data_IF_077340008610
#
_entry.id   IF_077340008610
#
_cell.length_a   1.000
_cell.length_b   1.000
_cell.length_c   1.000
_cell.angle_alpha   90.00
_cell.angle_beta   90.00
_cell.angle_gamma   90.00
#
_symmetry.space_group_name_H-M   'P 1'
#
loop_
_entity.id
_entity.type
_entity.pdbx_description
1 polymer ?
#
# COMPACT_ATOMS: atom_id res chain seq x y z
N UNK A 1 15.49 43.22 7.71
CA UNK A 1 15.92 42.11 7.76
C UNK A 1 15.30 41.50 6.19
N UNK A 2 16.44 41.12 4.95
CA UNK A 2 15.74 41.13 3.76
C UNK A 2 15.43 39.46 3.39
N UNK A 3 15.01 39.55 2.49
CA UNK A 3 14.28 37.48 2.10
C UNK A 3 15.93 37.31 1.08
N UNK A 4 15.70 35.82 1.18
CA UNK A 4 16.44 35.14 1.32
C UNK A 4 15.95 34.57 -0.40
N UNK A 5 16.85 34.68 -1.46
CA UNK A 5 16.64 34.55 -2.60
C UNK A 5 16.56 33.00 -2.61
N UNK A 6 15.43 32.44 -3.28
CA UNK A 6 14.96 31.06 -3.61
C UNK A 6 15.54 31.30 -5.24
N UNK A 7 16.68 30.60 -5.68
CA UNK A 7 16.66 31.08 -7.19
C UNK A 7 15.77 29.42 -7.46
N UNK A 8 14.89 29.50 -9.41
CA UNK A 8 14.69 28.46 -9.40
C UNK A 8 15.27 27.35 -10.15
N UNK A 9 15.03 25.96 -9.77
CA UNK A 9 15.45 25.09 -10.31
C UNK A 9 15.57 24.85 -11.65
N UNK A 10 16.82 24.96 -12.19
CA UNK A 10 16.42 24.35 -14.00
C UNK A 10 16.53 22.63 -13.99
N UNK A 11 15.76 22.30 -14.45
CA UNK A 11 15.39 20.83 -15.16
C UNK A 11 16.89 20.58 -16.11
N UNK A 12 17.58 19.82 -15.62
CA UNK A 12 18.64 19.15 -16.18
C UNK A 12 17.73 18.47 -17.14
N UNK A 13 17.74 18.23 -18.53
CA UNK A 13 16.89 17.50 -19.22
C UNK A 13 18.42 16.53 -19.84
N UNK A 14 18.44 15.83 -19.14
CA UNK A 14 19.59 14.53 -19.23
C UNK A 14 18.90 12.90 -19.76
N UNK A 15 18.76 12.96 -21.13
CA UNK A 15 18.22 11.97 -21.65
C UNK A 15 19.03 10.74 -21.32
N UNK A 16 18.75 10.11 -20.31
CA UNK A 16 19.36 8.78 -19.74
C UNK A 16 18.47 7.82 -19.61
N UNK A 17 18.59 7.14 -20.65
CA UNK A 17 17.29 5.74 -20.44
C UNK A 17 17.30 5.30 -19.20
N UNK A 18 15.93 4.99 -19.01
CA UNK A 18 16.52 4.38 -17.52
C UNK A 18 16.11 3.02 -17.71
N UNK A 19 17.00 1.76 -16.93
CA UNK A 19 16.65 0.83 -17.07
C UNK A 19 15.60 0.26 -17.02
N UNK A 20 15.03 -0.53 -17.43
CA UNK A 20 13.38 -1.45 -17.23
C UNK A 20 13.48 -1.57 -16.12
N UNK A 21 12.38 -1.26 -15.04
CA UNK A 21 12.22 -1.15 -13.42
C UNK A 21 11.54 -2.73 -13.31
N UNK A 22 12.37 -3.41 -12.72
CA UNK A 22 12.53 -4.70 -12.22
C UNK A 22 12.03 -4.11 -11.02
N UNK A 23 11.01 -4.19 -10.77
CA UNK A 23 10.34 -4.21 -9.58
C UNK A 23 10.97 -5.28 -9.01
N UNK A 24 11.56 -5.38 -7.66
CA UNK A 24 11.66 -6.54 -7.15
C UNK A 24 9.88 -7.36 -6.50
N UNK A 25 9.79 -8.06 -7.41
CA UNK A 25 8.70 -8.99 -7.34
C UNK A 25 7.86 -9.17 -5.47
N UNK A 26 7.18 -8.07 -5.00
CA UNK A 26 6.66 -8.11 -4.26
C UNK A 26 5.71 -9.24 -4.18
N UNK A 27 6.00 -10.19 -3.19
CA UNK A 27 5.55 -12.01 -2.98
C UNK A 27 4.44 -12.15 -3.46
N UNK A 28 3.63 -11.04 -3.77
CA UNK A 28 2.16 -11.44 -3.86
C UNK A 28 1.61 -12.52 -5.06
N UNK A 29 2.52 -12.65 -6.13
CA UNK A 29 2.42 -13.21 -7.26
C UNK A 29 3.85 -14.64 -7.14
N UNK A 30 4.40 -14.72 -5.96
CA UNK A 30 5.40 -16.43 -6.05
C UNK A 30 4.66 -17.23 -6.61
N UNK A 31 5.07 -17.69 -7.75
CA UNK A 31 3.99 -18.68 -8.72
C UNK A 31 3.96 -20.04 -8.19
N UNK A 32 4.52 -19.97 -7.07
CA UNK A 32 3.94 -21.30 -5.67
C UNK A 32 4.78 -20.65 -4.54
N UNK A 33 3.83 -20.67 -3.61
CA UNK A 33 3.88 -20.54 -2.50
C UNK A 33 5.21 -21.29 -1.60
N UNK A 34 4.47 -22.67 -1.82
CA UNK A 34 5.06 -23.31 -0.88
C UNK A 34 6.89 -23.70 -1.28
N UNK A 35 7.23 -23.21 -2.54
CA UNK A 35 8.43 -23.51 -2.94
C UNK A 35 9.23 -22.01 -2.00
N UNK A 36 8.79 -20.78 -1.73
CA UNK A 36 9.07 -20.14 -1.11
C UNK A 36 8.92 -19.96 0.44
N UNK A 37 8.01 -21.07 1.15
CA UNK A 37 8.41 -21.60 2.63
C UNK A 37 9.61 -22.46 2.63
N UNK A 38 9.51 -23.68 1.23
CA UNK A 38 11.04 -24.42 1.41
C UNK A 38 12.17 -23.59 1.36
N UNK A 39 12.06 -22.11 0.95
CA UNK A 39 13.38 -21.47 0.87
C UNK A 39 13.96 -20.60 2.64
N UNK A 40 12.67 -20.60 2.73
CA UNK A 40 12.93 -20.55 3.86
C UNK A 40 12.99 -21.21 4.95
N UNK A 41 12.21 -22.43 4.66
CA UNK A 41 12.87 -23.61 5.70
C UNK A 41 14.38 -23.85 5.88
N UNK A 42 14.37 -24.03 4.41
CA UNK A 42 16.15 -24.48 4.23
C UNK A 42 17.02 -23.09 4.12
N UNK A 43 16.97 -22.02 4.14
CA UNK A 43 17.66 -20.92 4.92
C UNK A 43 18.06 -21.57 6.48
N UNK A 44 19.75 -21.29 6.47
CA UNK A 44 20.30 -21.11 7.85
C UNK A 44 19.47 -20.31 9.25
N UNK A 45 19.31 -20.76 10.04
CA UNK A 45 19.96 -19.46 11.54
C UNK A 45 20.59 -18.53 11.43
N UNK A 46 21.30 -18.57 10.31
CA UNK A 46 22.53 -17.33 10.49
C UNK A 46 21.65 -16.03 10.00
N UNK A 47 21.66 -14.95 11.05
CA UNK A 47 21.44 -13.69 11.06
C UNK A 47 21.26 -13.14 9.21
N UNK A 48 20.25 -12.39 9.52
CA UNK A 48 20.58 -12.11 7.57
C UNK A 48 21.24 -10.19 7.61
N UNK A 49 21.83 -10.09 6.98
CA UNK A 49 22.65 -8.40 7.46
C UNK A 49 21.52 -7.95 6.74
N UNK A 50 21.16 -6.96 6.84
CA UNK A 50 20.55 -5.95 6.15
C UNK A 50 21.75 -4.33 6.07
N UNK A 51 21.90 -4.35 5.13
CA UNK A 51 22.12 -2.32 4.92
C UNK A 51 21.25 -1.36 4.85
N UNK A 52 22.36 -0.41 4.99
CA UNK A 52 20.76 0.70 5.08
C UNK A 52 20.62 0.66 3.62
N UNK A 53 21.12 0.47 2.57
CA UNK A 53 20.73 0.34 1.30
C UNK A 53 18.82 -0.58 1.13
N UNK A 54 19.32 -1.73 1.88
CA UNK A 54 17.80 -2.35 1.83
C UNK A 54 16.83 -1.79 2.63
N UNK A 55 17.51 -1.24 4.24
CA UNK A 55 16.20 -0.43 4.74
C UNK A 55 16.06 0.79 4.32
N UNK A 56 16.74 1.27 3.58
CA UNK A 56 15.79 2.32 2.47
C UNK A 56 15.02 2.32 1.65
N UNK A 57 15.36 1.04 0.87
CA UNK A 57 14.49 0.25 -0.08
C UNK A 57 13.28 0.40 0.46
N UNK A 58 13.35 -0.98 1.57
CA UNK A 58 12.54 -1.18 2.16
C UNK A 58 11.17 -0.24 2.33
N UNK A 59 11.46 0.82 2.74
CA UNK A 59 10.56 2.07 3.29
C UNK A 59 10.09 2.86 2.01
N UNK A 60 10.65 2.58 0.85
CA UNK A 60 10.56 2.53 -0.55
C UNK A 60 9.06 1.69 -1.09
N UNK A 61 9.75 0.78 -0.77
CA UNK A 61 8.07 -0.71 -1.25
C UNK A 61 7.64 -0.40 -0.58
N UNK A 62 7.05 -0.07 0.80
CA UNK A 62 6.09 -0.17 1.46
C UNK A 62 5.16 1.18 0.97
N UNK A 63 6.07 2.35 0.66
CA UNK A 63 5.19 3.43 0.02
C UNK A 63 4.64 3.31 -1.19
N UNK A 64 5.24 2.34 -2.41
CA UNK A 64 4.54 2.13 -3.12
C UNK A 64 3.54 0.88 -3.55
N UNK A 65 2.82 0.27 -1.96
CA UNK A 65 1.83 0.02 -1.66
C UNK A 65 0.73 0.89 -1.68
N UNK A 66 1.00 2.19 -2.04
CA UNK A 66 0.12 3.50 -1.49
C UNK A 66 -0.73 3.09 -3.32
N UNK A 67 0.03 2.54 -4.24
CA UNK A 67 -0.39 2.48 -5.20
C UNK A 67 -1.86 1.60 -5.66
N UNK A 68 -1.42 0.76 -4.55
CA UNK A 68 -2.91 -0.39 -5.13
C UNK A 68 -4.01 0.26 -4.32
N UNK A 69 -4.38 1.52 -3.49
CA UNK A 69 -5.23 2.28 -2.86
C UNK A 69 -6.45 2.72 -4.26
N UNK A 70 -5.28 3.09 -5.15
CA UNK A 70 -6.24 3.61 -6.19
C UNK A 70 -6.48 2.55 -7.28
N UNK A 71 -6.29 1.42 -7.48
CA UNK A 71 -6.79 -0.14 -8.35
C UNK A 71 -7.75 -0.07 -7.75
N UNK A 72 -8.68 -0.36 -8.67
CA UNK A 72 -10.11 -0.75 -8.79
C UNK A 72 -10.43 -2.76 -8.30
N UNK A 73 -8.94 -2.84 -8.93
CA UNK A 73 -8.95 -4.39 -9.01
C UNK A 73 -8.67 -5.16 -7.02
N UNK A 74 -7.59 -4.33 -7.04
CA UNK A 74 -7.06 -4.31 -5.47
C UNK A 74 -8.07 -5.27 -4.83
N UNK A 75 -7.91 -6.11 -4.03
CA UNK A 75 -8.90 -6.55 -2.78
C UNK A 75 -8.99 -5.64 -1.47
N UNK A 76 -10.28 -5.36 -1.28
CA UNK A 76 -10.74 -4.77 -0.11
C UNK A 76 -10.01 -4.61 1.28
N UNK A 77 -9.29 -5.74 1.08
CA UNK A 77 -8.64 -6.24 2.90
C UNK A 77 -7.31 -5.66 2.40
N UNK A 78 -7.23 -5.79 1.42
CA UNK A 78 -5.64 -4.88 1.45
C UNK A 78 -5.73 -3.74 1.48
N UNK A 79 -6.94 -2.85 0.52
CA UNK A 79 -6.78 -1.67 1.01
C UNK A 79 -7.32 -0.88 2.36
N UNK A 80 -7.83 -1.39 3.07
CA UNK A 80 -7.95 -1.19 4.44
C UNK A 80 -7.33 -1.54 5.30
N UNK A 81 -6.41 -2.36 5.04
CA UNK A 81 -4.69 -2.82 5.91
C UNK A 81 -4.02 -1.78 5.50
N UNK A 82 -3.81 -1.10 4.80
CA UNK A 82 -2.64 -0.13 3.80
C UNK A 82 -3.56 1.33 4.55
N UNK A 83 -4.74 1.74 4.80
CA UNK A 83 -5.13 2.76 5.30
C UNK A 83 -5.15 2.45 6.56
N UNK A 84 -5.41 1.03 7.32
CA UNK A 84 -4.88 1.32 8.56
C UNK A 84 -3.68 1.45 9.20
N UNK A 85 -2.23 1.38 8.41
CA UNK A 85 -1.30 1.91 8.55
C UNK A 85 -0.96 3.14 8.21
N UNK A 86 -1.14 3.77 6.98
CA UNK A 86 -1.29 5.41 6.79
C UNK A 86 -1.80 6.09 7.75
N UNK A 87 -2.93 5.85 8.24
CA UNK A 87 -3.72 5.97 9.53
C UNK A 87 -3.30 5.57 10.74
N UNK A 88 -3.14 5.50 11.24
CA UNK A 88 -2.08 4.61 12.59
C UNK A 88 -2.26 5.86 13.26
N UNK A 89 -2.10 5.40 15.16
CA UNK A 89 -1.86 6.79 15.70
C UNK A 89 -0.96 7.15 15.66
N UNK A 90 -0.74 8.77 16.04
CA UNK A 90 -0.18 9.75 15.60
C UNK A 90 1.69 9.06 16.75
N UNK A 91 0.89 8.27 17.98
CA UNK A 91 1.86 8.18 18.92
C UNK A 91 3.19 7.08 18.42
N UNK A 92 2.51 6.79 16.95
CA UNK A 92 3.60 5.26 16.46
C UNK A 92 3.82 6.22 15.44
N UNK A 93 4.08 7.27 14.76
CA UNK A 93 4.65 8.01 13.58
C UNK A 93 6.26 7.71 13.89
N UNK A 94 6.74 7.74 15.11
CA UNK A 94 7.91 7.30 15.13
C UNK A 94 8.49 6.17 15.15
N UNK A 95 8.25 5.11 15.33
CA UNK A 95 8.37 3.80 15.09
C UNK A 95 9.18 3.54 13.16
N UNK A 96 9.66 2.64 13.64
CA UNK A 96 10.69 2.12 12.38
C UNK A 96 8.85 1.75 11.68
N UNK A 97 8.98 1.69 10.37
CA UNK A 97 8.23 1.71 9.04
C UNK A 97 7.01 2.04 9.09
N UNK A 98 6.64 2.35 10.12
CA UNK A 98 5.48 3.64 10.04
C UNK A 98 5.65 4.40 8.96
N UNK A 99 4.36 4.87 8.75
CA UNK A 99 3.89 5.62 7.41
C UNK A 99 4.22 6.72 7.01
N UNK A 100 4.67 7.32 8.51
CA UNK A 100 5.45 9.23 8.44
C UNK A 100 6.89 8.29 8.16
N UNK A 101 7.33 7.67 9.19
CA UNK A 101 8.83 7.17 8.98
C UNK A 101 9.31 7.08 7.38
N UNK A 102 8.35 5.97 6.95
CA UNK A 102 8.66 6.05 4.75
C UNK A 102 8.76 6.81 4.66
N UNK A 103 7.48 7.88 4.79
CA UNK A 103 7.98 9.17 3.89
C UNK A 103 9.09 10.27 4.25
N UNK A 104 9.41 9.95 5.29
CA UNK A 104 10.35 11.19 5.83
C UNK A 104 11.85 10.35 5.10
N UNK A 105 12.03 8.96 5.34
CA UNK A 105 13.06 8.36 4.87
C UNK A 105 13.46 8.43 3.21
N UNK A 106 12.13 8.18 3.09
CA UNK A 106 11.87 7.91 1.25
C UNK A 106 12.02 9.82 0.84
N UNK A 107 11.78 10.70 1.29
CA UNK A 107 11.56 12.28 0.88
C UNK A 107 13.43 12.63 1.50
N UNK A 108 14.21 12.01 1.98
CA UNK A 108 15.27 12.79 2.57
C UNK A 108 17.00 12.02 2.47
N UNK A 109 16.75 10.87 2.23
CA UNK A 109 17.42 9.56 1.51
C UNK A 109 17.83 9.76 0.32
N UNK A 110 19.36 10.26 -0.04
CA UNK A 110 20.17 9.81 -1.04
C UNK A 110 20.00 8.95 -1.84
N UNK A 111 19.44 7.38 -1.07
CA UNK A 111 19.63 5.90 -1.37
C UNK A 111 18.00 5.69 -2.05
N UNK A 112 17.23 6.71 -1.91
CA UNK A 112 15.91 6.20 -2.38
C UNK A 112 15.34 6.24 -3.80
N UNK A 113 14.80 5.51 -4.24
CA UNK A 113 14.51 5.23 -5.36
C UNK A 113 13.39 6.22 -6.11
N UNK A 114 12.96 7.29 -5.18
CA UNK A 114 12.37 8.55 -5.05
C UNK A 114 13.00 10.15 -5.34
N UNK A 115 12.60 10.75 -6.21
CA UNK A 115 13.38 12.45 -6.03
C UNK A 115 13.47 12.82 -4.45
N UNK A 116 14.26 13.09 -4.58
CA UNK A 116 14.85 13.66 -2.74
C UNK A 116 14.11 15.04 -3.00
N UNK A 117 12.90 14.88 -2.06
CA UNK A 117 12.03 16.13 -1.74
C UNK A 117 11.98 16.87 -0.77
N UNK A 118 12.84 16.32 0.35
CA UNK A 118 13.34 16.83 1.18
C UNK A 118 11.79 16.31 2.80
N UNK A 119 11.80 16.90 3.84
CA UNK A 119 10.80 16.98 4.70
C UNK A 119 9.29 17.61 3.77
N UNK A 120 8.35 16.24 4.38
CA UNK A 120 7.51 16.35 3.68
C UNK A 120 6.29 16.81 4.77
N UNK A 121 5.12 17.64 4.52
CA UNK A 121 4.16 17.63 5.75
C UNK A 121 3.25 16.95 5.59
N UNK A 122 3.48 15.96 6.57
CA UNK A 122 2.44 14.44 6.73
C UNK A 122 1.27 14.17 6.85
N UNK A 123 0.89 15.50 7.47
CA UNK A 123 -1.09 16.20 7.55
C UNK A 123 -1.77 16.36 6.77
N UNK A 124 -0.93 17.61 5.40
CA UNK A 124 -0.81 17.46 4.46
C UNK A 124 -1.09 16.21 3.33
N UNK A 125 -0.41 15.27 3.47
CA UNK A 125 -0.31 14.10 2.70
C UNK A 125 -1.57 13.15 2.97
N UNK A 126 -1.45 12.68 4.32
CA UNK A 126 -2.56 12.33 4.77
C UNK A 126 -3.88 12.79 4.15
N UNK A 127 -4.18 14.31 4.27
CA UNK A 127 -5.48 14.78 3.71
C UNK A 127 -5.76 14.54 2.37
N UNK A 128 -4.43 14.95 1.39
CA UNK A 128 -4.54 14.20 0.25
C UNK A 128 -4.93 12.95 -0.26
N UNK A 129 -4.24 12.25 0.78
CA UNK A 129 -4.65 10.99 0.75
C UNK A 129 -6.27 10.43 0.68
N UNK A 130 -6.65 11.11 1.92
CA UNK A 130 -8.06 10.65 2.80
C UNK A 130 -9.20 11.58 0.93
N UNK A 131 -8.53 12.69 0.65
CA UNK A 131 -9.70 13.11 0.02
C UNK A 131 -9.90 11.93 -1.70
N UNK A 132 -8.73 11.24 -1.76
CA UNK A 132 -8.39 10.27 -3.04
C UNK A 132 -9.14 9.16 -2.46
N UNK A 133 -9.19 8.71 -1.35
CA UNK A 133 -9.58 7.02 -0.87
C UNK A 133 -11.03 7.23 -1.03
N UNK A 134 -12.11 7.93 -0.66
CA UNK A 134 -13.66 8.14 -1.12
C UNK A 134 -13.55 7.94 -2.70
N UNK A 135 -13.39 8.25 -3.64
CA UNK A 135 -13.47 7.73 -4.73
C UNK A 135 -13.06 6.59 -4.95
N UNK A 136 -12.01 6.32 -4.68
CA UNK A 136 -10.88 4.64 -4.96
C UNK A 136 -12.17 3.40 -4.31
N UNK A 137 -12.20 3.52 -3.14
CA UNK A 137 -13.13 2.66 -2.12
C UNK A 137 -14.75 2.71 -3.09
N UNK A 138 -15.60 3.96 -3.44
CA UNK A 138 -16.35 3.71 -4.44
C UNK A 138 -16.28 3.03 -5.93
N UNK A 139 -14.95 3.13 -6.47
CA UNK A 139 -14.74 2.70 -7.86
C UNK A 139 -14.63 0.91 -7.36
N UNK A 140 -13.73 0.62 -6.36
CA UNK A 140 -14.00 -0.53 -5.57
C UNK A 140 -15.05 -1.16 -5.50
N UNK A 141 -16.09 -0.87 -4.24
CA UNK A 141 -17.00 -1.52 -4.10
C UNK A 141 -17.98 -1.44 -5.58
N UNK A 142 -18.01 -0.54 -6.07
CA UNK A 142 -19.23 -0.92 -7.75
C UNK A 142 -18.77 -2.27 -8.42
N UNK A 143 -17.45 -2.87 -8.19
CA UNK A 143 -17.16 -3.87 -8.69
C UNK A 143 -18.18 -5.16 -8.28
N UNK A 144 -18.12 -5.20 -7.17
CA UNK A 144 -19.23 -6.12 -6.37
C UNK A 144 -20.67 -6.16 -6.74
N UNK A 145 -21.39 -7.18 -6.16
CA UNK A 145 -22.96 -6.98 -6.68
C UNK A 145 -23.51 -5.78 -5.29
N UNK A 146 -24.81 -5.47 -6.09
CA UNK A 146 -25.22 -4.41 -5.22
C UNK A 146 -25.60 -4.39 -3.77
N UNK A 147 -25.80 -5.86 -3.89
CA UNK A 147 -25.88 -5.86 -1.75
C UNK A 147 -25.22 -6.38 -1.20
N UNK A 148 -23.65 -6.80 -1.73
CA UNK A 148 -22.61 -6.49 -1.09
C UNK A 148 -21.80 -5.55 -0.64
N UNK A 149 -22.41 -4.38 -2.27
CA UNK A 149 -21.69 -2.98 -1.92
C UNK A 149 -22.52 -2.36 -0.64
N UNK A 150 -23.71 -2.37 -1.23
CA UNK A 150 -24.58 -1.70 0.26
C UNK A 150 -24.23 -2.11 1.72
N UNK A 151 -24.23 -3.06 1.95
CA UNK A 151 -23.42 -3.97 2.85
C UNK A 151 -22.60 -3.98 3.61
N UNK A 152 -21.83 -3.39 2.54
CA UNK A 152 -20.06 -2.66 2.76
C UNK A 152 -19.98 -1.37 3.65
N UNK A 153 -20.82 -0.70 2.53
CA UNK A 153 -20.96 1.28 2.12
C UNK A 153 -21.56 1.30 3.88
N UNK A 154 -22.82 0.63 3.95
CA UNK A 154 -23.54 0.57 5.41
C UNK A 154 -22.29 0.72 6.61
N UNK A 155 -21.24 -0.07 6.91
CA UNK A 155 -20.52 0.05 7.71
C UNK A 155 -19.02 -0.69 7.66
N UNK A 156 -18.44 0.60 7.20
CA UNK A 156 -17.15 -0.09 7.09
C UNK A 156 -15.97 -0.50 7.69
N UNK A 157 -16.26 -0.38 9.25
CA UNK A 157 -15.47 -0.50 10.14
C UNK A 157 -16.00 -2.35 10.73
N UNK A 158 -17.37 -2.36 10.81
CA UNK A 158 -17.12 -3.73 10.53
C UNK A 158 -16.54 -4.76 9.25
N UNK A 159 -16.64 -4.21 8.26
CA UNK A 159 -15.67 -4.45 6.85
C UNK A 159 -14.71 -4.59 7.27
N UNK A 160 -13.80 -4.08 7.78
CA UNK A 160 -12.58 -4.50 8.37
C UNK A 160 -12.47 -5.43 9.16
N UNK A 161 -12.87 -4.81 10.29
CA UNK A 161 -12.94 -6.22 11.32
C UNK A 161 -13.47 -7.74 11.00
N UNK A 162 -14.45 -7.78 9.86
CA UNK A 162 -14.72 -9.23 9.33
C UNK A 162 -13.32 -9.36 8.32
N UNK A 163 -13.06 -8.66 7.33
CA UNK A 163 -12.20 -8.79 6.41
C UNK A 163 -10.74 -8.90 6.86
N UNK A 164 -10.47 -8.32 8.21
CA UNK A 164 -8.82 -8.85 8.84
C UNK A 164 -9.35 -10.58 9.47
N UNK A 165 -10.64 -11.15 9.72
CA UNK A 165 -10.60 -12.51 10.24
C UNK A 165 -10.54 -13.20 9.21
N UNK A 166 -11.23 -12.74 8.10
CA UNK A 166 -11.42 -13.82 6.72
C UNK A 166 -12.06 -13.13 5.36
N UNK A 167 -10.32 -13.04 4.97
CA UNK A 167 -10.20 -12.24 3.71
C UNK A 167 -11.33 -12.09 2.03
N UNK A 168 -11.11 -13.79 2.79
CA UNK A 168 -12.16 -14.35 1.29
C UNK A 168 -13.62 -14.61 2.00
N UNK A 169 -13.87 -13.92 3.19
CA UNK A 169 -15.04 -13.73 3.10
C UNK A 169 -16.45 -13.12 2.25
N UNK A 170 -16.08 -12.37 1.40
CA UNK A 170 -16.89 -11.35 0.33
C UNK A 170 -17.39 -12.88 -0.94
N UNK A 171 -15.89 -13.63 -1.11
CA UNK A 171 -15.97 -14.47 -2.37
C UNK A 171 -16.90 -15.84 -2.15
N UNK A 172 -16.77 -15.94 -0.18
CA UNK A 172 -17.99 -17.04 0.25
C UNK A 172 -19.35 -16.37 0.01
N UNK A 173 -19.45 -15.33 0.33
CA UNK A 173 -20.80 -15.08 0.73
C UNK A 173 -21.29 -14.95 -0.83
N UNK A 174 -20.47 -14.41 -1.99
CA UNK A 174 -20.81 -14.76 -3.67
C UNK A 174 -21.40 -15.83 -3.82
N UNK A 175 -20.71 -16.91 -3.70
CA UNK A 175 -20.45 -18.44 -3.99
C UNK A 175 -21.68 -18.83 -3.36
N UNK A 176 -22.34 -18.69 -2.12
CA UNK A 176 -23.29 -18.82 -0.97
C UNK A 176 -24.93 -18.68 -1.75
N UNK A 177 -24.97 -17.09 -2.04
CA UNK A 177 -26.01 -16.74 -2.81
C UNK A 177 -26.35 -17.31 -4.31
N UNK A 178 -24.94 -17.10 -4.98
CA UNK A 178 -25.24 -17.94 -6.54
C UNK A 178 -25.17 -18.86 -6.66
N UNK A 179 -25.45 -19.79 -5.26
CA UNK A 179 -25.91 -21.44 -5.52
C UNK A 179 -27.07 -21.93 -5.13
N UNK A 180 -27.32 -20.75 -4.10
CA UNK A 180 -29.02 -20.47 -3.39
C UNK A 180 -29.71 -20.16 -4.66
N UNK A 181 -29.10 -18.93 -5.82
CA UNK A 181 -30.10 -18.67 -6.63
C UNK A 181 -30.70 -19.52 -8.09
N UNK A 182 -29.27 -20.73 -7.92
CA UNK A 182 -29.83 -21.87 -8.87
C UNK A 182 -31.03 -22.97 -8.56
N UNK A 183 -31.32 -22.80 -6.85
CA UNK A 183 -32.41 -23.33 -6.81
C UNK A 183 -33.60 -23.60 -7.10
N UNK A 184 -33.62 -22.48 -7.74
CA UNK A 184 -35.26 -21.81 -8.17
C UNK A 184 -35.24 -21.83 -9.68
N UNK A 185 -35.15 -22.73 -10.62
CA UNK A 185 -35.43 -22.80 -12.11
C UNK A 185 -36.24 -24.26 -11.77
#
# INVERSE_FOLDING_TARGET
>A
MPRANFQPVTVRTGNTSLPPRLFPYVAYAANDPQAVERQLDTSSDEPIEWTEEDVVFLHCLLLDELNALADPATPLEEKLDTLRWVFTDPDKDDKPFSFASCVRVVGCSPLSTYTYCGLVDLDAFRDLLLFNVRRWMRESLNRFPPWVSEALSQNMQWASQRLSKNPQWINEQIKRKTVQGDLFV
#
